data_IF_857746058456
#
_entry.id   IF_857746058456
#
_cell.length_a   1.000
_cell.length_b   1.000
_cell.length_c   1.000
_cell.angle_alpha   90.00
_cell.angle_beta   90.00
_cell.angle_gamma   90.00
#
_symmetry.space_group_name_H-M   'P 1'
#
loop_
_entity.id
_entity.type
_entity.pdbx_description
1 polymer ?
#
# COMPACT_ATOMS: atom_id res chain seq x y z
N UNK A 1 24.84 -4.23 17.67
CA UNK A 1 24.57 -5.33 17.23
C UNK A 1 23.31 -5.25 16.40
N UNK A 2 22.63 -4.72 17.15
CA UNK A 2 20.94 -4.25 16.49
C UNK A 2 21.17 -3.68 14.84
N UNK A 3 22.22 -2.93 14.67
CA UNK A 3 22.57 -2.20 13.67
C UNK A 3 22.72 -3.27 12.23
N UNK A 4 23.69 -4.83 12.73
CA UNK A 4 24.13 -5.88 12.01
C UNK A 4 23.03 -6.49 11.66
N UNK A 5 21.57 -6.59 12.48
CA UNK A 5 20.47 -7.43 12.12
C UNK A 5 19.65 -6.94 11.79
N UNK A 6 19.44 -5.21 11.28
CA UNK A 6 18.75 -4.69 11.10
C UNK A 6 18.76 -4.35 9.62
N UNK A 7 20.14 -3.63 9.25
CA UNK A 7 20.34 -4.29 7.97
C UNK A 7 20.36 -5.44 7.27
N UNK A 8 20.48 -6.49 7.80
CA UNK A 8 20.24 -8.18 7.42
C UNK A 8 18.83 -7.97 7.35
N UNK A 9 17.46 -7.52 8.01
CA UNK A 9 16.31 -7.92 7.74
C UNK A 9 15.78 -6.81 6.65
N UNK A 10 16.09 -5.55 7.03
CA UNK A 10 15.79 -4.81 5.12
C UNK A 10 16.08 -5.58 4.59
N UNK A 11 17.47 -5.82 3.99
CA UNK A 11 17.83 -6.82 3.03
C UNK A 11 16.66 -7.88 2.56
N UNK A 12 16.34 -8.66 3.39
CA UNK A 12 15.68 -9.64 2.68
C UNK A 12 14.12 -9.12 2.83
N UNK A 13 13.57 -8.39 4.05
CA UNK A 13 12.14 -7.62 3.88
C UNK A 13 12.35 -6.92 2.20
N UNK A 14 13.24 -6.38 1.62
CA UNK A 14 13.19 -5.88 0.66
C UNK A 14 13.17 -6.54 -0.97
N UNK A 15 13.53 -7.68 -0.77
CA UNK A 15 13.96 -8.80 -1.47
C UNK A 15 12.16 -9.39 -1.78
N UNK A 16 11.58 -9.31 -0.57
CA UNK A 16 10.34 -9.56 -0.36
C UNK A 16 9.14 -8.96 -1.31
N UNK A 17 9.48 -7.73 -0.65
CA UNK A 17 8.83 -6.27 -1.48
C UNK A 17 8.89 -6.62 -3.29
N UNK A 18 10.28 -7.00 -3.48
CA UNK A 18 10.42 -7.20 -4.99
C UNK A 18 9.83 -8.22 -5.68
N UNK A 19 9.51 -9.10 -4.79
CA UNK A 19 8.43 -10.14 -5.44
C UNK A 19 7.10 -9.49 -5.58
N UNK A 20 6.72 -8.66 -4.36
CA UNK A 20 5.56 -8.48 -4.01
C UNK A 20 5.12 -7.57 -5.27
N UNK A 21 5.80 -6.54 -5.32
CA UNK A 21 5.74 -5.56 -6.21
C UNK A 21 6.19 -5.21 -6.92
N UNK A 22 7.10 -6.10 -7.40
CA UNK A 22 8.60 -5.58 -8.46
C UNK A 22 9.32 -4.52 -7.99
N UNK A 23 10.78 -4.64 -8.80
CA UNK A 23 12.16 -4.27 -8.61
C UNK A 23 11.87 -2.54 -8.36
N UNK A 24 11.34 -1.76 -8.89
CA UNK A 24 10.87 -0.59 -9.11
C UNK A 24 10.56 -0.24 -7.39
N UNK A 25 9.09 -1.26 -7.29
CA UNK A 25 8.34 -1.04 -5.89
C UNK A 25 9.49 -0.73 -4.64
N UNK A 26 10.24 -2.05 -4.82
CA UNK A 26 11.10 -2.40 -3.34
C UNK A 26 11.55 -1.58 -3.25
N UNK A 27 12.97 -0.93 -4.62
CA UNK A 27 13.38 0.13 -4.60
C UNK A 27 12.62 0.97 -4.04
N UNK A 28 11.58 1.60 -4.57
CA UNK A 28 11.06 2.70 -3.68
C UNK A 28 10.50 3.13 -2.37
N UNK A 29 10.04 1.39 -2.07
CA UNK A 29 9.58 1.30 -0.44
C UNK A 29 10.80 1.28 0.58
N UNK A 30 12.20 1.01 0.23
CA UNK A 30 13.20 0.55 0.86
C UNK A 30 14.48 1.43 0.65
N UNK A 31 14.16 2.13 -0.28
CA UNK A 31 15.72 3.23 -0.72
C UNK A 31 15.86 4.32 0.01
N UNK A 32 16.89 5.05 0.13
CA UNK A 32 17.15 6.31 0.73
C UNK A 32 16.83 7.12 2.47
N UNK A 33 16.51 6.02 3.02
CA UNK A 33 15.81 6.48 4.44
C UNK A 33 16.18 5.94 5.70
N UNK A 34 16.21 6.41 6.71
CA UNK A 34 16.85 5.45 7.54
C UNK A 34 15.21 4.56 7.94
N UNK A 35 15.45 3.24 8.61
CA UNK A 35 14.55 2.23 7.98
C UNK A 35 14.79 1.51 9.43
N UNK A 36 13.58 1.77 10.39
CA UNK A 36 13.90 0.66 11.92
C UNK A 36 12.72 -0.35 11.26
N UNK A 37 13.18 -1.69 12.01
CA UNK A 37 12.41 -3.31 11.77
C UNK A 37 12.01 -3.06 13.25
N UNK A 38 10.72 -3.01 13.78
CA UNK A 38 9.73 -3.48 14.62
C UNK A 38 9.89 -5.68 14.58
N UNK A 39 10.19 -6.06 15.77
CA UNK A 39 10.02 -7.14 15.88
C UNK A 39 8.96 -8.15 17.07
N UNK A 40 8.12 -8.94 15.95
CA UNK A 40 7.13 -9.67 17.20
C UNK A 40 7.95 -10.35 18.13
N UNK A 41 7.46 -10.78 19.36
CA UNK A 41 7.83 -11.53 20.99
C UNK A 41 8.88 -12.52 20.32
N UNK A 42 8.61 -12.88 19.17
CA UNK A 42 9.20 -14.39 19.00
C UNK A 42 10.68 -13.84 18.00
N UNK A 43 10.84 -12.96 18.08
CA UNK A 43 11.95 -12.13 17.44
C UNK A 43 11.89 -11.97 16.00
N UNK A 44 10.68 -12.06 15.04
CA UNK A 44 10.23 -12.20 13.58
C UNK A 44 10.21 -10.86 13.20
N UNK A 45 10.58 -10.41 12.26
CA UNK A 45 10.47 -9.22 11.75
C UNK A 45 8.78 -8.47 11.20
N UNK A 46 8.30 -7.33 12.06
CA UNK A 46 6.62 -7.05 11.51
C UNK A 46 6.93 -6.14 10.77
N UNK A 47 7.40 -4.91 11.74
CA UNK A 47 6.93 -3.98 10.87
C UNK A 47 8.35 -2.93 10.07
N UNK A 48 7.83 -2.45 9.22
CA UNK A 48 8.97 -1.70 9.08
C UNK A 48 8.48 0.19 8.88
N UNK A 49 9.27 0.99 9.43
CA UNK A 49 9.33 2.34 9.99
C UNK A 49 9.78 3.08 9.78
N UNK A 50 9.24 4.07 8.91
CA UNK A 50 10.80 5.19 8.44
C UNK A 50 10.47 6.77 8.99
N UNK A 51 10.85 7.58 9.02
CA UNK A 51 10.56 9.39 9.83
C UNK A 51 9.25 9.39 9.69
N UNK A 52 8.74 9.18 8.07
CA UNK A 52 7.36 10.06 7.99
C UNK A 52 6.15 9.29 8.03
N UNK A 53 6.03 8.00 8.44
CA UNK A 53 5.60 6.74 9.00
C UNK A 53 5.71 5.36 8.88
N UNK A 54 4.54 4.54 8.89
CA UNK A 54 4.64 2.97 8.45
C UNK A 54 4.85 2.87 6.94
N UNK A 55 5.94 2.22 6.80
CA UNK A 55 6.28 1.63 5.92
C UNK A 55 5.23 0.60 5.08
N UNK A 56 5.41 -0.42 6.05
CA UNK A 56 4.34 -1.66 6.33
C UNK A 56 4.60 -2.59 6.78
N UNK A 57 3.95 -3.68 6.68
CA UNK A 57 3.87 -4.64 7.74
C UNK A 57 3.95 -5.96 7.35
N UNK A 58 5.33 -6.90 7.72
CA UNK A 58 5.10 -7.67 7.31
C UNK A 58 4.87 -9.35 8.01
N UNK A 59 3.48 -9.86 7.22
CA UNK A 59 2.46 -10.39 8.03
C UNK A 59 2.86 -11.95 8.04
N UNK A 60 2.41 -12.71 8.86
CA UNK A 60 3.24 -14.80 8.86
C UNK A 60 2.57 -14.93 7.58
N UNK A 61 1.56 -14.28 6.46
CA UNK A 61 1.78 -15.05 4.96
C UNK A 61 3.20 -14.70 4.37
N UNK A 62 3.90 -14.34 4.89
CA UNK A 62 5.00 -13.58 4.14
C UNK A 62 4.83 -12.77 2.59
N UNK A 63 3.60 -11.82 3.32
CA UNK A 63 3.65 -10.68 2.15
C UNK A 63 3.67 -9.51 3.15
N UNK A 64 3.52 -8.38 2.42
CA UNK A 64 3.34 -7.05 3.09
C UNK A 64 2.32 -6.58 2.83
N UNK A 65 1.66 -5.80 4.14
CA UNK A 65 0.20 -5.02 3.97
C UNK A 65 0.97 -3.80 3.90
N UNK A 66 1.15 -3.13 2.88
CA UNK A 66 1.49 -1.44 2.81
C UNK A 66 0.46 -0.57 4.18
N UNK A 67 1.77 0.42 4.42
CA UNK A 67 1.24 1.61 5.58
C UNK A 67 1.28 2.50 4.64
N UNK A 68 0.50 3.73 5.44
CA UNK A 68 0.59 5.11 4.39
C UNK A 68 1.60 5.71 3.91
N UNK A 69 2.89 5.39 4.84
CA UNK A 69 3.82 6.48 4.37
C UNK A 69 4.48 5.23 2.85
N UNK A 70 4.40 3.74 3.25
CA UNK A 70 4.80 3.19 1.92
C UNK A 70 3.75 3.37 0.75
N UNK A 71 2.84 3.45 0.98
CA UNK A 71 1.79 3.78 -0.52
C UNK A 71 2.00 5.06 -1.19
N UNK A 72 2.73 6.29 0.05
CA UNK A 72 3.12 7.43 -0.36
C UNK A 72 4.30 7.16 -0.98
N UNK A 73 5.43 6.56 -1.14
CA UNK A 73 6.59 6.18 -1.96
C UNK A 73 6.15 5.51 -3.21
N UNK A 74 5.54 4.48 -2.99
CA UNK A 74 4.71 3.93 -4.34
C UNK A 74 3.78 4.57 -5.58
N UNK A 75 3.36 5.53 -4.57
CA UNK A 75 2.62 6.38 -5.55
C UNK A 75 3.37 7.91 -6.27
N UNK A 76 4.16 8.47 -5.34
CA UNK A 76 5.42 9.27 -5.87
C UNK A 76 6.48 8.68 -6.92
N UNK A 77 6.85 7.22 -6.79
CA UNK A 77 7.89 6.56 -7.67
C UNK A 77 7.13 6.15 -8.84
N UNK A 78 5.93 5.55 -8.45
CA UNK A 78 5.81 4.89 -9.88
C UNK A 78 5.32 5.34 -10.87
N UNK A 79 4.99 5.07 -12.06
CA UNK A 79 3.99 5.89 -12.85
C UNK A 79 2.55 5.63 -13.18
N UNK A 80 1.90 6.30 -13.07
CA UNK A 80 0.00 6.18 -13.12
C UNK A 80 -0.13 5.05 -14.37
N UNK A 81 -1.21 3.90 -13.74
CA UNK A 81 -1.91 4.15 -13.00
C UNK A 81 -1.08 2.77 -11.90
N UNK A 82 -0.13 2.51 -12.03
CA UNK A 82 0.84 1.16 -11.63
C UNK A 82 -0.16 1.20 -9.54
N UNK A 83 -0.64 0.12 -8.86
CA UNK A 83 -0.93 -0.13 -7.92
C UNK A 83 -2.27 1.01 -7.76
N UNK A 84 -2.75 1.67 -8.46
CA UNK A 84 -3.55 2.45 -8.10
C UNK A 84 -4.96 2.18 -8.14
N UNK A 85 -5.90 2.78 -7.44
CA UNK A 85 -7.48 2.76 -7.99
C UNK A 85 -7.78 4.21 -7.51
N UNK A 86 -8.40 4.68 -8.56
CA UNK A 86 -8.45 5.87 -8.71
C UNK A 86 -10.28 6.15 -8.47
N UNK A 87 -10.42 7.30 -7.49
CA UNK A 87 -11.96 7.64 -6.92
C UNK A 87 -12.06 8.86 -7.06
N UNK A 88 -13.20 10.03 -7.05
CA UNK A 88 -13.36 10.78 -7.04
C UNK A 88 -14.01 11.94 -6.22
N UNK A 89 -14.07 13.04 -6.39
CA UNK A 89 -14.50 14.01 -4.88
C UNK A 89 -15.69 13.43 -4.19
N UNK A 90 -16.84 12.61 -4.65
CA UNK A 90 -17.64 12.34 -3.33
C UNK A 90 -16.65 11.31 -2.74
N UNK A 91 -16.20 10.26 -3.24
CA UNK A 91 -15.32 9.60 -2.22
C UNK A 91 -14.13 9.95 -1.26
N UNK A 92 -14.06 11.08 -1.58
CA UNK A 92 -12.51 11.45 -1.31
C UNK A 92 -12.90 11.50 0.39
N UNK A 93 -13.72 12.15 1.03
CA UNK A 93 -13.65 12.53 2.48
C UNK A 93 -14.20 11.30 3.03
N UNK A 94 -14.71 10.22 3.04
CA UNK A 94 -14.66 8.75 3.47
C UNK A 94 -13.58 8.36 2.62
N UNK A 95 -12.97 7.76 1.69
CA UNK A 95 -12.43 7.11 1.92
C UNK A 95 -10.43 7.64 2.97
N UNK A 96 -10.20 8.75 3.08
CA UNK A 96 -9.56 9.83 3.74
C UNK A 96 -9.98 9.36 5.44
N UNK A 97 -11.14 8.99 5.64
CA UNK A 97 -11.42 8.75 7.45
C UNK A 97 -11.70 7.26 7.09
N UNK A 98 -10.77 6.66 6.32
CA UNK A 98 -11.00 5.29 6.47
C UNK A 98 -11.61 3.92 6.14
N UNK A 99 -13.03 4.63 5.55
CA UNK A 99 -13.84 3.99 4.68
C UNK A 99 -13.31 3.31 3.63
N UNK A 100 -14.13 2.52 3.11
CA UNK A 100 -13.87 1.15 2.30
C UNK A 100 -14.56 1.92 1.15
N UNK A 101 -14.26 1.20 -0.08
CA UNK A 101 -14.28 1.72 -1.45
C UNK A 101 -15.29 0.94 -1.75
N UNK A 102 -16.13 1.30 -2.48
CA UNK A 102 -16.95 0.61 -3.31
C UNK A 102 -17.12 0.67 -4.79
N UNK A 103 -17.58 -0.48 -5.39
CA UNK A 103 -16.95 -0.72 -6.82
C UNK A 103 -17.44 0.17 -7.81
N UNK A 104 -18.65 0.85 -7.81
CA UNK A 104 -19.11 1.99 -8.06
C UNK A 104 -18.69 3.25 -8.26
N UNK A 105 -18.04 3.89 -7.57
CA UNK A 105 -17.23 5.01 -7.01
C UNK A 105 -15.99 4.98 -7.79
N UNK A 106 -15.22 3.51 -8.25
CA UNK A 106 -14.19 3.52 -9.07
C UNK A 106 -14.11 4.27 -10.39
N UNK A 107 -12.84 4.88 -10.87
CA UNK A 107 -13.13 5.15 -11.75
C UNK A 107 -12.04 4.98 -12.94
N UNK A 108 -10.86 4.54 -12.49
CA UNK A 108 -9.68 3.84 -12.85
C UNK A 108 -8.78 3.35 -11.97
N UNK A 109 -8.50 1.91 -12.69
CA UNK A 109 -7.44 0.90 -11.90
C UNK A 109 -6.37 0.48 -12.46
N UNK A 110 -5.77 0.47 -12.13
CA UNK A 110 -4.28 -0.34 -12.73
C UNK A 110 -4.68 -1.63 -13.01
N UNK A 111 -4.77 -2.42 -14.20
CA UNK A 111 -5.66 -2.79 -15.18
C UNK A 111 -4.93 -4.51 -14.68
N UNK A 112 -4.02 -4.27 -13.69
CA UNK A 112 -3.05 -5.66 -13.31
C UNK A 112 -3.51 -6.30 -11.99
N UNK A 113 -4.29 -5.43 -11.42
CA UNK A 113 -4.73 -5.58 -9.58
C UNK A 113 -5.55 -6.79 -9.98
N UNK A 114 -5.49 -7.33 -8.89
CA UNK A 114 -5.93 -8.88 -8.47
C UNK A 114 -6.55 -8.80 -7.23
N UNK A 115 -7.83 -9.69 -6.46
CA UNK A 115 -7.62 -10.02 -5.22
C UNK A 115 -6.66 -10.22 -4.51
N UNK A 116 -6.73 -9.22 -3.54
CA UNK A 116 -5.76 -9.88 -2.21
C UNK A 116 -4.39 -8.55 -2.95
N UNK A 117 -4.17 -8.09 -3.64
CA UNK A 117 -3.33 -7.31 -3.92
C UNK A 117 -3.37 -6.31 -2.88
N UNK A 118 -2.08 -5.32 -2.93
CA UNK A 118 -2.12 -4.04 -1.95
C UNK A 118 -2.38 -3.05 -3.19
N UNK A 119 -3.08 -1.72 -2.47
CA UNK A 119 -3.65 -1.09 -2.97
C UNK A 119 -2.98 0.43 -2.72
N UNK A 120 -2.74 1.67 -3.29
CA UNK A 120 -3.34 3.20 -3.03
C UNK A 120 -4.42 3.43 -3.48
N UNK A 121 -5.43 3.80 -3.10
CA UNK A 121 -6.15 5.04 -3.49
C UNK A 121 -5.88 6.65 -3.66
N UNK A 122 -5.99 6.91 -4.74
CA UNK A 122 -5.82 8.04 -5.30
C UNK A 122 -7.20 8.76 -5.85
N UNK A 123 -7.33 10.19 -5.25
CA UNK A 123 -8.07 11.18 -5.80
C UNK A 123 -7.88 11.38 -7.53
N UNK A 124 -8.89 11.72 -8.43
CA UNK A 124 -8.43 11.87 -9.66
C UNK A 124 -7.43 12.87 -10.27
N UNK A 125 -7.24 13.60 -9.30
CA UNK A 125 -6.77 15.23 -9.32
C UNK A 125 -5.10 14.47 -8.60
N UNK A 126 -4.92 12.92 -8.24
CA UNK A 126 -3.47 13.08 -7.94
C UNK A 126 -3.48 12.84 -6.04
N UNK A 127 -4.17 12.95 -5.64
CA UNK A 127 -3.75 13.25 -4.06
C UNK A 127 -4.01 10.98 -3.41
N UNK A 128 -2.85 11.25 -2.55
CA UNK A 128 -3.01 9.56 -2.11
C UNK A 128 -4.35 9.58 -1.07
N UNK A 129 -4.88 9.31 -0.90
CA UNK A 129 -6.32 9.10 -0.10
C UNK A 129 -6.09 8.11 1.09
N UNK A 130 -5.52 7.16 1.02
CA UNK A 130 -5.54 5.73 1.44
C UNK A 130 -4.77 4.43 1.02
N UNK A 131 -4.40 3.52 1.76
CA UNK A 131 -3.74 2.15 1.71
C UNK A 131 -4.81 1.67 2.08
N UNK A 132 -5.14 -0.05 1.27
CA UNK A 132 -5.77 -0.82 1.29
C UNK A 132 -5.44 -2.10 0.66
N UNK A 133 -6.57 -2.85 0.44
CA UNK A 133 -6.68 -4.36 -0.04
C UNK A 133 -7.22 -4.12 -1.16
N UNK A 134 -7.11 -4.65 -2.21
CA UNK A 134 -7.86 -5.08 -3.30
C UNK A 134 -9.24 -6.20 -3.08
N UNK A 135 -10.24 -6.50 -3.38
CA UNK A 135 -11.02 -7.06 -2.45
C UNK A 135 -11.81 -7.81 -4.09
N UNK A 136 -11.71 -6.90 -5.35
CA UNK A 136 -11.97 -7.30 -6.95
C UNK A 136 -11.17 -7.25 -7.32
N UNK A 137 -10.72 -8.23 -8.98
CA UNK A 137 -10.04 -7.64 -10.07
C UNK A 137 -10.50 -6.62 -10.75
N UNK A 138 -9.09 -5.66 -11.08
CA UNK A 138 -9.96 -4.49 -11.92
C UNK A 138 -10.34 -4.36 -12.58
N UNK A 139 -11.16 -5.73 -13.46
CA UNK A 139 -12.13 -5.48 -14.60
C UNK A 139 -13.33 -5.69 -13.84
N UNK A 140 -13.55 -6.07 -13.02
CA UNK A 140 -14.88 -6.19 -11.90
C UNK A 140 -15.47 -4.98 -11.23
N UNK A 141 -14.32 -4.06 -10.66
CA UNK A 141 -13.92 -2.63 -10.02
C UNK A 141 -14.98 -2.07 -10.95
N UNK A 142 -14.62 -2.03 -12.40
CA UNK A 142 -14.79 -1.28 -13.37
C UNK A 142 -16.30 -1.52 -13.70
N UNK A 143 -16.42 -3.01 -13.66
CA UNK A 143 -18.02 -3.10 -14.42
C UNK A 143 -18.90 -3.58 -13.18
N UNK A 144 -19.30 -3.44 -11.95
CA UNK A 144 -19.70 -3.78 -10.98
C UNK A 144 -20.75 -2.59 -10.49
N UNK A 145 -21.86 -2.86 -10.26
CA UNK A 145 -22.48 -1.69 -9.40
C UNK A 145 -22.63 -2.27 -8.13
N UNK A 146 -22.41 -2.96 -7.26
CA UNK A 146 -22.61 -3.07 -5.56
C UNK A 146 -21.16 -3.98 -5.58
N UNK A 147 -20.58 -4.23 -4.44
CA UNK A 147 -19.60 -4.74 -3.92
C UNK A 147 -18.85 -3.84 -3.46
N UNK A 148 -17.82 -4.43 -2.53
CA UNK A 148 -16.95 -3.19 -2.26
C UNK A 148 -15.32 -3.83 -3.09
N UNK A 149 -14.68 -2.58 -3.68
CA UNK A 149 -13.66 -2.46 -4.34
C UNK A 149 -12.50 -2.91 -3.37
N UNK A 150 -11.84 -2.37 -2.42
CA UNK A 150 -10.95 -1.66 -1.40
C UNK A 150 -11.38 -1.84 -0.15
N UNK A 151 -10.63 -3.10 0.46
CA UNK A 151 -10.52 -2.74 1.83
C UNK A 151 -9.77 -1.77 2.33
N UNK A 152 -10.30 -0.36 2.94
CA UNK A 152 -9.34 0.85 3.05
C UNK A 152 -8.27 -0.20 4.91
N UNK A 153 -7.58 -0.01 4.90
CA UNK A 153 -6.37 0.10 5.94
C UNK A 153 -6.39 0.91 6.59
N UNK A 154 -5.54 1.93 5.78
CA UNK A 154 -5.02 3.29 6.98
C UNK A 154 -5.52 4.24 5.26
N UNK A 155 -6.06 5.87 6.20
CA UNK A 155 -6.45 6.53 5.59
C UNK A 155 -5.91 7.65 5.98
N UNK A 156 -5.88 8.93 4.48
CA UNK A 156 -4.79 9.68 4.75
C UNK A 156 -5.74 10.73 5.07
N UNK A 157 -5.68 10.99 6.42
CA UNK A 157 -6.19 11.95 7.06
C UNK A 157 -5.74 13.45 7.12
N UNK A 158 -6.57 14.55 6.74
CA UNK A 158 -5.60 15.84 6.60
C UNK A 158 -5.79 16.50 7.90
N UNK A 159 -4.52 16.82 8.44
CA UNK A 159 -3.75 17.45 9.70
C UNK A 159 -3.62 19.29 8.91
#
# INVERSE_FOLDING_TARGET
>A
MTDADSGMDIDALERVAVYQFGSAAGSALFGGSELDVTRSTSGRPRQVLAPDGRIGTYSTTGRFTLGLAGGRRLHESLPHPDYRVVVGDESEPFVRDGKNVFAKFVQEVDPDVRPGDEVAVVHHEGDLLAVGRAELPASDMLDFQTGMAVAVRDGATDN
#
